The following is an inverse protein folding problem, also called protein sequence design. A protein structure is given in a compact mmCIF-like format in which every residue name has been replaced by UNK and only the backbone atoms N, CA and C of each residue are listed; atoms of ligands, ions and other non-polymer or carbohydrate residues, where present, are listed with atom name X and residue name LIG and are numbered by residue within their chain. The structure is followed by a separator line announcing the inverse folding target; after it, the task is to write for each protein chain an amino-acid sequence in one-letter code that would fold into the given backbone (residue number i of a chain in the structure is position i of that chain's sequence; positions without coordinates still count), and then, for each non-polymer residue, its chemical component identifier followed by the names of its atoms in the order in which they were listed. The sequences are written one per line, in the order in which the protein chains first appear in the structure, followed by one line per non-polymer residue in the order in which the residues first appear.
data_IF_273810102965
#
_entry.id   IF_273810102965
#
_cell.length_a   1.000
_cell.length_b   1.000
_cell.length_c   1.000
_cell.angle_alpha   90.00
_cell.angle_beta   90.00
_cell.angle_gamma   90.00
#
_symmetry.space_group_name_H-M   'P 1'
#
loop_
_entity.id
_entity.type
_entity.pdbx_description
1 polymer ?
#
# COMPACT_ATOMS: atom_id res chain seq x y z
N UNK A 1 -68.05 23.88 -4.88
CA UNK A 1 -67.05 24.81 -4.96
C UNK A 1 -66.37 24.39 -3.98
N UNK A 2 -65.79 23.24 -3.94
CA UNK A 2 -64.70 22.64 -3.50
C UNK A 2 -63.67 21.35 -4.51
N UNK A 3 -63.40 21.92 -5.23
CA UNK A 3 -61.68 20.98 -5.41
C UNK A 3 -60.83 22.25 -5.91
N UNK A 4 -60.01 22.92 -5.20
CA UNK A 4 -59.22 23.56 -5.91
C UNK A 4 -57.81 24.16 -4.30
N UNK A 5 -57.56 22.81 -3.49
CA UNK A 5 -56.80 23.46 -2.41
C UNK A 5 -55.88 21.54 -2.25
N UNK A 6 -55.90 20.99 -3.18
CA UNK A 6 -54.77 20.00 -2.85
C UNK A 6 -53.77 19.42 -4.11
N UNK A 7 -53.32 20.82 -4.80
CA UNK A 7 -52.30 21.01 -5.82
C UNK A 7 -50.94 21.68 -5.51
N UNK A 8 -50.74 22.00 -4.16
CA UNK A 8 -49.81 22.75 -3.67
C UNK A 8 -48.71 22.43 -2.67
N UNK A 9 -48.57 21.06 -2.57
CA UNK A 9 -47.68 20.27 -1.34
C UNK A 9 -46.77 18.92 -2.27
N UNK A 10 -47.07 19.17 -3.51
CA UNK A 10 -45.27 17.75 -3.76
C UNK A 10 -44.92 18.55 -5.43
N UNK A 11 -44.04 19.85 -4.79
CA UNK A 11 -43.56 20.63 -5.57
C UNK A 11 -42.13 20.59 -5.26
N UNK A 12 -41.60 20.92 -3.87
CA UNK A 12 -40.65 21.13 -3.33
C UNK A 12 -39.30 19.70 -2.76
N UNK A 13 -39.57 18.88 -3.36
CA UNK A 13 -39.02 17.41 -3.19
C UNK A 13 -38.18 16.99 -4.23
N UNK A 14 -37.96 17.86 -5.52
CA UNK A 14 -37.26 17.46 -6.82
C UNK A 14 -35.95 18.83 -7.35
N UNK A 15 -35.68 19.24 -6.39
CA UNK A 15 -34.61 20.65 -7.07
C UNK A 15 -33.19 20.28 -6.20
N UNK A 16 -33.31 19.53 -4.95
CA UNK A 16 -31.51 19.38 -4.47
C UNK A 16 -31.00 18.35 -5.21
N UNK A 17 -31.58 17.83 -5.89
CA UNK A 17 -30.54 17.13 -6.96
C UNK A 17 -29.84 17.29 -8.44
N UNK A 18 -30.33 18.35 -8.51
CA UNK A 18 -29.40 19.17 -10.19
C UNK A 18 -28.66 19.87 -10.22
N UNK A 19 -27.74 20.23 -8.94
CA UNK A 19 -27.15 20.83 -8.61
C UNK A 19 -25.63 20.01 -7.63
N UNK A 20 -25.58 18.73 -7.60
CA UNK A 20 -24.41 18.11 -7.36
C UNK A 20 -23.51 19.09 -9.52
N UNK A 21 -22.48 20.47 -9.23
CA UNK A 21 -21.66 20.51 -10.23
C UNK A 21 -20.85 19.11 -10.31
N UNK A 22 -21.24 19.28 -12.14
CA UNK A 22 -20.38 18.26 -12.30
C UNK A 22 -18.66 18.31 -12.31
N UNK A 23 -18.27 18.17 -10.93
CA UNK A 23 -16.72 18.17 -10.65
C UNK A 23 -15.98 17.32 -11.94
N UNK A 24 -15.16 17.96 -12.00
CA UNK A 24 -14.45 17.60 -13.19
C UNK A 24 -13.34 16.42 -12.30
N UNK A 25 -12.60 15.73 -13.45
CA UNK A 25 -11.60 14.72 -12.84
C UNK A 25 -10.76 15.51 -12.41
N UNK A 26 -10.36 14.31 -11.08
CA UNK A 26 -9.17 15.07 -10.00
C UNK A 26 -7.87 15.28 -11.10
N UNK A 27 -7.08 16.32 -11.05
CA UNK A 27 -5.97 16.33 -11.23
C UNK A 27 -4.99 14.76 -10.85
N UNK A 28 -3.97 14.78 -11.87
CA UNK A 28 -3.67 13.56 -11.47
C UNK A 28 -2.21 14.09 -10.69
N UNK A 29 -1.89 13.50 -9.48
CA UNK A 29 -0.48 14.10 -8.85
C UNK A 29 0.57 14.78 -9.16
N UNK A 30 0.86 14.67 -10.09
CA UNK A 30 1.94 15.31 -10.59
C UNK A 30 1.49 16.90 -11.08
N UNK A 31 0.21 16.79 -11.30
CA UNK A 31 -0.45 18.27 -11.91
C UNK A 31 -1.11 18.77 -10.64
N UNK A 32 -0.78 18.11 -9.52
CA UNK A 32 -2.17 18.84 -8.35
C UNK A 32 -0.45 19.29 -7.02
N UNK A 33 -0.83 20.40 -6.93
CA UNK A 33 -0.22 20.97 -5.86
C UNK A 33 0.02 20.41 -4.37
N UNK A 34 -1.14 19.16 -4.24
CA UNK A 34 -1.77 19.29 -2.83
C UNK A 34 -0.03 17.77 -2.64
N UNK A 35 0.01 17.12 -3.56
CA UNK A 35 0.88 15.96 -4.04
C UNK A 35 2.37 16.66 -4.12
N UNK A 36 2.68 17.82 -4.35
CA UNK A 36 4.04 18.43 -4.28
C UNK A 36 4.81 18.49 -3.06
N UNK A 37 5.74 18.71 -2.48
CA UNK A 37 6.46 18.97 -0.99
C UNK A 37 6.00 20.28 -1.09
N UNK A 38 6.38 21.13 0.07
CA UNK A 38 6.03 22.45 0.50
C UNK A 38 7.29 23.00 0.01
N UNK A 39 9.12 22.55 0.15
CA UNK A 39 9.78 22.64 -0.52
C UNK A 39 10.69 21.62 -0.80
N UNK A 40 11.38 22.41 -2.37
CA UNK A 40 11.26 21.24 -3.82
C UNK A 40 13.14 21.26 -3.19
N UNK A 41 13.98 21.92 -2.65
CA UNK A 41 15.41 21.87 -2.41
C UNK A 41 15.84 21.01 -0.95
N UNK A 42 15.28 19.98 -0.75
CA UNK A 42 15.41 18.88 0.05
C UNK A 42 15.04 17.49 -0.24
N UNK A 43 15.24 17.80 -1.86
CA UNK A 43 14.75 16.37 -2.31
C UNK A 43 15.95 15.10 -1.49
N UNK A 44 15.67 13.76 -1.66
CA UNK A 44 16.36 12.42 -0.99
C UNK A 44 17.74 12.52 -1.30
N UNK A 45 18.69 12.91 -1.25
CA UNK A 45 20.29 12.50 -1.25
C UNK A 45 20.69 12.40 0.03
N UNK A 46 19.89 11.66 0.92
CA UNK A 46 20.52 11.66 1.69
C UNK A 46 19.81 11.54 3.05
N UNK A 47 20.27 9.88 3.86
CA UNK A 47 19.05 9.08 4.79
C UNK A 47 18.75 10.11 5.75
N UNK A 48 19.23 10.99 5.94
CA UNK A 48 19.09 11.98 7.23
C UNK A 48 17.65 13.07 7.11
N UNK A 49 17.24 12.75 5.72
CA UNK A 49 15.90 13.46 5.47
C UNK A 49 14.63 12.99 6.02
N UNK A 50 14.81 11.76 6.80
CA UNK A 50 13.04 11.01 6.79
C UNK A 50 13.44 11.11 8.90
N UNK A 51 14.33 11.58 9.21
CA UNK A 51 14.52 11.67 10.60
C UNK A 51 13.61 12.99 11.60
N UNK A 52 13.59 13.86 11.08
CA UNK A 52 12.94 15.00 11.70
C UNK A 52 12.04 15.75 11.54
N UNK A 53 11.08 15.36 12.61
CA UNK A 53 9.78 15.78 12.79
C UNK A 53 8.54 15.43 12.16
N UNK A 54 7.48 14.46 12.44
CA UNK A 54 7.02 13.02 11.72
C UNK A 54 5.79 13.08 12.44
N UNK A 55 4.74 12.82 11.27
CA UNK A 55 3.39 12.69 11.34
C UNK A 55 2.57 13.65 11.39
N UNK A 56 3.07 15.07 11.20
CA UNK A 56 2.35 16.38 11.51
C UNK A 56 1.05 16.39 9.95
N UNK A 57 -0.09 16.60 10.32
CA UNK A 57 -0.61 16.91 9.16
C UNK A 57 -0.51 18.42 8.51
N UNK A 58 0.20 18.74 7.09
CA UNK A 58 0.17 19.94 6.54
C UNK A 58 -0.57 20.77 5.77
N UNK A 59 -1.99 19.48 5.00
CA UNK A 59 -2.69 20.10 4.48
C UNK A 59 -4.09 18.60 4.53
N UNK A 60 -5.22 19.48 4.27
CA UNK A 60 -6.05 18.19 4.50
C UNK A 60 -6.84 18.71 3.17
N UNK A 61 -7.81 18.03 2.47
CA UNK A 61 -9.00 18.18 1.71
C UNK A 61 -9.68 16.84 1.62
N UNK A 62 -11.35 17.16 1.66
CA UNK A 62 -12.21 16.26 1.62
C UNK A 62 -12.36 16.06 0.32
N UNK A 63 -11.91 14.57 -0.38
CA UNK A 63 -12.23 13.63 -1.19
C UNK A 63 -13.58 12.95 -1.08
N UNK A 64 -13.96 12.85 -2.37
CA UNK A 64 -14.80 11.98 -2.70
C UNK A 64 -14.43 10.65 -3.10
N UNK A 65 -14.19 9.48 -2.62
CA UNK A 65 -14.07 8.04 -2.74
C UNK A 65 -14.70 7.43 -4.17
N UNK A 66 -14.24 6.66 -4.96
CA UNK A 66 -15.51 6.19 -5.58
C UNK A 66 -15.66 5.03 -5.09
N UNK A 67 -17.30 4.65 -5.28
CA UNK A 67 -17.82 3.76 -4.69
C UNK A 67 -17.31 2.27 -4.97
N UNK A 68 -16.63 1.95 -4.33
CA UNK A 68 -16.03 0.69 -4.34
C UNK A 68 -17.01 -0.17 -2.40
N UNK A 69 -17.41 0.78 -1.93
CA UNK A 69 -17.64 0.46 -0.41
C UNK A 69 -19.11 1.98 -0.37
N UNK A 70 -20.12 1.73 -0.59
CA UNK A 70 -21.12 2.94 -0.80
C UNK A 70 -21.07 3.65 0.47
N UNK A 71 -20.96 5.51 0.54
CA UNK A 71 -21.87 6.01 1.35
C UNK A 71 -20.40 6.89 2.16
N UNK A 72 -19.21 6.65 1.82
CA UNK A 72 -18.14 7.18 2.64
C UNK A 72 -17.28 8.66 1.99
N UNK A 73 -17.10 9.43 3.07
CA UNK A 73 -16.44 10.05 3.16
C UNK A 73 -15.03 9.80 3.90
N UNK A 74 -13.82 10.64 2.63
CA UNK A 74 -12.41 10.49 2.65
C UNK A 74 -11.88 11.98 3.03
N UNK A 75 -10.76 11.58 3.79
CA UNK A 75 -9.82 13.08 4.10
C UNK A 75 -8.89 12.39 3.46
N UNK A 76 -8.27 13.41 2.62
CA UNK A 76 -6.71 12.93 1.88
C UNK A 76 -6.12 14.30 2.98
N UNK A 77 -4.94 13.42 3.44
CA UNK A 77 -3.95 14.16 4.55
C UNK A 77 -2.90 14.16 3.51
N UNK A 78 -1.91 15.78 3.81
CA UNK A 78 -0.55 15.57 2.99
C UNK A 78 0.14 15.60 4.84
N UNK A 79 1.71 15.48 5.09
CA UNK A 79 2.35 14.88 6.27
C UNK A 79 3.32 15.68 5.82
N UNK A 80 3.98 16.65 6.81
CA UNK A 80 5.23 16.70 6.93
C UNK A 80 6.17 17.39 8.03
N UNK A 81 6.84 17.52 8.75
CA UNK A 81 8.09 18.84 8.85
C UNK A 81 9.85 18.29 8.43
N UNK A 82 9.66 17.21 7.50
CA UNK A 82 10.79 16.53 6.52
C UNK A 82 10.75 16.04 5.08
N UNK A 83 11.62 16.90 4.42
CA UNK A 83 11.59 17.42 2.82
C UNK A 83 10.67 16.19 1.94
N UNK A 84 10.68 15.52 2.16
CA UNK A 84 9.46 13.89 1.43
C UNK A 84 7.96 13.95 1.70
N UNK A 85 6.97 14.70 1.68
CA UNK A 85 5.92 14.83 2.18
C UNK A 85 4.99 13.61 1.20
N UNK A 86 4.43 13.24 2.24
CA UNK A 86 3.72 12.03 1.08
C UNK A 86 1.91 12.36 1.47
N UNK A 87 1.21 11.22 1.21
CA UNK A 87 -0.15 11.86 1.42
C UNK A 87 -0.86 10.33 1.73
N UNK A 88 -2.36 10.33 2.73
CA UNK A 88 -2.33 8.99 3.08
C UNK A 88 -4.10 9.68 2.71
N UNK A 89 -4.83 8.61 2.57
CA UNK A 89 -6.33 8.50 2.30
C UNK A 89 -6.93 7.85 3.73
N UNK A 90 -7.62 8.61 4.68
CA UNK A 90 -8.39 8.05 5.37
C UNK A 90 -9.94 7.86 5.01
N UNK A 91 -10.43 7.02 4.80
CA UNK A 91 -11.94 6.59 4.71
C UNK A 91 -12.59 5.83 5.50
N UNK A 92 -13.72 6.79 5.93
CA UNK A 92 -14.61 6.39 7.03
C UNK A 92 -15.90 5.49 6.86
N UNK A 93 -15.79 4.08 7.22
CA UNK A 93 -17.09 3.78 6.77
C UNK A 93 -18.61 4.49 7.36
N UNK A 94 -19.60 3.31 6.25
CA UNK A 94 -20.97 3.49 6.95
C UNK A 94 -21.75 4.08 8.21
N UNK A 95 -21.06 2.55 8.56
CA UNK A 95 -21.25 2.39 10.59
C UNK A 95 -19.81 2.14 10.50
N UNK A 96 -19.16 3.04 10.85
CA UNK A 96 -17.75 2.90 11.79
C UNK A 96 -17.48 2.35 12.89
N UNK A 97 -16.32 1.58 13.30
CA UNK A 97 -15.84 1.22 14.74
C UNK A 97 -14.82 1.96 14.67
N UNK A 98 -15.24 3.53 15.28
CA UNK A 98 -14.12 4.71 15.68
C UNK A 98 -13.31 3.94 16.55
N UNK A 99 -13.20 2.87 17.02
CA UNK A 99 -11.95 2.65 18.06
C UNK A 99 -11.45 1.72 17.23
N UNK A 100 -11.30 1.30 15.67
CA UNK A 100 -10.15 0.43 15.27
C UNK A 100 -10.10 0.80 14.09
N UNK A 101 -9.01 0.97 13.70
CA UNK A 101 -7.88 1.33 12.08
C UNK A 101 -7.22 0.26 11.88
N UNK A 102 -7.97 0.04 9.87
CA UNK A 102 -6.63 -0.77 9.84
C UNK A 102 -6.12 0.27 9.09
N UNK A 103 -4.44 0.12 9.38
CA UNK A 103 -3.58 0.98 7.95
C UNK A 103 -3.30 -0.23 6.99
N UNK A 104 -3.82 0.33 5.31
CA UNK A 104 -3.63 -0.86 4.26
C UNK A 104 -2.86 -0.37 3.50
N UNK A 105 -1.66 -1.15 3.39
CA UNK A 105 -1.12 -0.83 2.58
C UNK A 105 -1.21 -1.54 1.02
N UNK A 106 -1.79 -0.72 0.31
CA UNK A 106 -2.15 -1.14 -1.31
C UNK A 106 -0.97 -1.56 -1.89
N UNK A 107 -0.48 -2.34 -2.89
CA UNK A 107 0.43 -2.55 -3.64
C UNK A 107 0.06 -1.70 -5.09
N UNK A 108 1.23 -0.73 -4.56
CA UNK A 108 0.28 -0.12 -6.16
C UNK A 108 1.29 0.08 -7.03
N UNK A 109 2.63 -0.44 -6.52
CA UNK A 109 3.85 -1.54 -7.38
C UNK A 109 4.61 -0.27 -8.75
N UNK A 110 4.45 1.43 -8.40
CA UNK A 110 5.00 1.84 -9.39
C UNK A 110 6.01 3.09 -9.47
N UNK A 111 6.54 3.06 -10.47
CA UNK A 111 7.70 4.06 -10.42
C UNK A 111 6.95 5.50 -10.90
N UNK A 112 5.52 5.54 -11.15
CA UNK A 112 4.69 6.50 -11.28
C UNK A 112 3.97 7.08 -10.31
N UNK A 113 4.42 8.54 -9.90
CA UNK A 113 3.36 9.21 -9.32
C UNK A 113 1.96 9.21 -9.24
N UNK A 114 1.32 9.27 -10.56
CA UNK A 114 0.09 9.36 -10.56
C UNK A 114 -0.41 7.85 -10.49
N UNK A 115 0.19 6.97 -10.09
CA UNK A 115 -0.38 5.11 -9.76
C UNK A 115 -0.71 5.22 -7.90
N UNK A 116 -0.10 6.78 -7.45
CA UNK A 116 -0.76 6.64 -6.01
C UNK A 116 -1.97 5.87 -5.54
N UNK A 117 -2.07 5.53 -4.41
CA UNK A 117 -3.53 5.39 -3.81
C UNK A 117 -4.55 6.17 -3.69
N UNK A 118 -4.07 7.17 -3.04
CA UNK A 118 -4.70 8.57 -2.74
C UNK A 118 -5.74 9.33 -3.79
N UNK A 119 -4.95 9.32 -5.04
CA UNK A 119 -5.47 9.45 -7.25
C UNK A 119 -6.74 8.09 -7.51
N UNK A 120 -5.63 7.06 -7.20
CA UNK A 120 -6.58 5.81 -7.74
C UNK A 120 -8.01 5.69 -7.19
N UNK A 121 -8.49 6.03 -5.79
CA UNK A 121 -8.79 5.49 -4.89
C UNK A 121 -10.37 6.81 -5.19
N UNK A 122 -9.81 8.11 -5.72
CA UNK A 122 -11.13 9.11 -6.01
C UNK A 122 -12.00 9.11 -6.96
N UNK A 123 -12.88 9.77 -6.24
CA UNK A 123 -14.21 9.43 -7.68
C UNK A 123 -13.99 10.24 -8.84
N UNK A 124 -14.17 9.69 -10.32
CA UNK A 124 -13.89 9.94 -10.95
C UNK A 124 -12.22 9.97 -11.55
N UNK A 125 -11.48 9.87 -10.91
CA UNK A 125 -10.02 9.10 -11.01
C UNK A 125 -10.12 8.29 -12.71
N UNK A 126 -8.77 8.48 -13.34
CA UNK A 126 -8.62 8.10 -14.56
C UNK A 126 -7.48 7.13 -14.67
N UNK A 127 -7.38 6.91 -15.64
CA UNK A 127 -6.21 5.68 -15.81
C UNK A 127 -5.63 4.16 -15.37
N UNK A 128 -4.20 3.62 -15.07
CA UNK A 128 -3.83 2.57 -14.91
C UNK A 128 -4.13 2.35 -13.27
N UNK A 129 -3.78 3.84 -12.48
CA UNK A 129 -3.40 3.78 -11.18
C UNK A 129 -4.95 3.98 -10.22
N UNK A 130 -6.35 4.44 -11.25
CA UNK A 130 -7.48 4.13 -10.62
C UNK A 130 -7.75 2.33 -11.02
N UNK A 131 -7.53 1.43 -12.18
CA UNK A 131 -8.34 0.36 -12.14
C UNK A 131 -7.18 -0.50 -10.88
N UNK A 132 -5.79 -0.25 -10.41
CA UNK A 132 -5.47 -0.82 -10.32
C UNK A 132 -5.33 -1.13 -8.52
N UNK A 133 -5.38 0.05 -7.96
CA UNK A 133 -5.76 0.55 -6.43
C UNK A 133 -7.27 0.02 -6.32
N UNK A 134 -8.18 0.48 -6.90
CA UNK A 134 -9.75 -0.13 -6.71
C UNK A 134 -9.78 -1.53 -6.73
N UNK A 135 -8.76 -2.17 -7.47
CA UNK A 135 -8.83 -3.85 -7.70
C UNK A 135 -7.83 -4.12 -6.09
N UNK A 136 -7.15 -3.88 -6.07
CA UNK A 136 -6.36 -3.99 -4.08
C UNK A 136 -7.43 -3.59 -3.29
N UNK A 137 -7.96 -2.40 -2.94
CA UNK A 137 -9.41 -2.76 -2.35
C UNK A 137 -10.59 -3.41 -2.43
N UNK A 138 -10.87 -3.76 -3.87
CA UNK A 138 -11.66 -4.63 -3.33
C UNK A 138 -11.67 -6.27 -2.83
N UNK A 139 -10.78 -6.69 -2.88
CA UNK A 139 -9.65 -7.56 -1.85
C UNK A 139 -10.75 -7.99 -0.57
N UNK A 140 -10.41 -7.04 -0.19
CA UNK A 140 -10.74 -6.33 1.44
C UNK A 140 -12.41 -5.99 1.08
N UNK A 141 -12.89 -4.94 0.22
CA UNK A 141 -14.01 -4.70 0.23
C UNK A 141 -15.22 -5.04 0.93
N UNK A 142 -15.27 -6.73 0.72
CA UNK A 142 -16.03 -7.39 1.67
C UNK A 142 -16.16 -7.33 2.99
N UNK A 143 -14.81 -7.16 3.61
CA UNK A 143 -14.68 -7.40 5.34
C UNK A 143 -14.91 -5.82 5.68
N UNK A 144 -14.89 -4.72 4.74
CA UNK A 144 -14.77 -3.34 5.02
C UNK A 144 -15.97 -2.24 5.26
N UNK A 145 -16.95 -2.61 4.45
CA UNK A 145 -18.78 -1.95 5.07
C UNK A 145 -18.97 -2.08 6.05
N UNK A 146 -18.56 -2.54 6.97
CA UNK A 146 -19.05 -2.25 8.90
C UNK A 146 -17.81 -2.49 9.28
N UNK A 147 -16.83 -1.54 10.57
CA UNK A 147 -16.07 -1.57 11.07
C UNK A 147 -14.78 -0.67 10.94
N UNK A 148 -13.63 -0.93 10.98
CA UNK A 148 -12.47 0.06 11.30
C UNK A 148 -12.18 1.00 10.11
N UNK A 149 -11.72 2.01 10.44
CA UNK A 149 -11.44 3.30 9.62
C UNK A 149 -10.49 2.47 8.81
N UNK A 150 -9.90 3.10 7.33
CA UNK A 150 -9.11 3.08 7.00
C UNK A 150 -8.18 3.49 6.30
N UNK A 151 -6.44 3.76 6.67
CA UNK A 151 -5.62 4.47 6.38
C UNK A 151 -4.91 3.83 5.40
N UNK A 152 -4.97 4.53 4.36
CA UNK A 152 -4.38 4.12 3.38
C UNK A 152 -2.97 5.01 2.85
N UNK A 153 -1.86 4.82 2.87
CA UNK A 153 -0.72 5.54 2.47
C UNK A 153 -0.56 5.37 1.36
N UNK A 154 -0.11 6.09 0.23
CA UNK A 154 1.24 6.46 -0.78
C UNK A 154 2.67 6.04 -0.25
N UNK A 155 2.87 5.26 -0.07
CA UNK A 155 3.70 5.04 0.64
C UNK A 155 5.26 5.00 0.07
N UNK A 156 5.57 5.14 -1.42
CA UNK A 156 6.08 4.93 -1.89
C UNK A 156 6.22 6.31 -2.18
N UNK A 157 5.59 7.44 -1.91
CA UNK A 157 5.94 9.04 -1.42
C UNK A 157 5.41 9.69 -2.80
N UNK A 158 6.29 11.32 -2.50
CA UNK A 158 5.79 11.78 -3.99
C UNK A 158 7.25 11.37 -5.00
N UNK A 159 7.87 10.95 -5.04
CA UNK A 159 9.23 10.04 -5.72
C UNK A 159 8.19 9.01 -6.29
N UNK A 160 7.30 8.34 -6.17
CA UNK A 160 7.30 7.22 -6.19
C UNK A 160 8.32 6.09 -5.92
N UNK A 161 8.63 6.17 -4.86
CA UNK A 161 9.91 5.13 -5.11
C UNK A 161 9.75 3.69 -4.22
N UNK A 162 9.20 3.17 -5.70
CA UNK A 162 8.59 1.85 -5.49
C UNK A 162 10.18 0.70 -5.16
N UNK A 163 9.76 -0.67 -4.14
CA UNK A 163 11.38 -1.18 -3.87
C UNK A 163 12.10 -0.57 -2.61
N UNK A 164 11.91 0.60 -2.14
CA UNK A 164 12.85 1.42 -0.91
C UNK A 164 11.73 1.11 -0.37
N UNK A 165 12.77 0.29 0.90
CA UNK A 165 11.30 -0.43 1.92
C UNK A 165 11.34 0.54 3.23
N UNK A 166 13.14 1.51 3.55
CA UNK A 166 12.66 2.41 4.61
C UNK A 166 12.56 3.09 4.77
N UNK A 167 11.92 3.61 3.42
CA UNK A 167 11.34 5.33 2.95
C UNK A 167 9.64 4.26 3.08
N UNK A 168 9.02 3.34 2.58
CA UNK A 168 7.75 2.68 2.53
C UNK A 168 7.67 2.47 4.55
N UNK A 169 8.28 1.95 5.20
CA UNK A 169 8.64 2.10 6.15
C UNK A 169 7.84 3.41 7.57
N UNK A 170 9.13 4.25 6.61
CA UNK A 170 8.74 5.47 7.45
C UNK A 170 7.40 6.17 6.95
N UNK A 171 6.69 6.25 5.63
CA UNK A 171 5.47 6.95 5.27
C UNK A 171 4.32 5.88 5.76
N UNK A 172 4.53 5.00 6.34
CA UNK A 172 3.44 3.91 6.31
C UNK A 172 3.10 4.37 8.15
N UNK A 173 4.53 4.15 8.91
CA UNK A 173 4.01 5.12 10.07
C UNK A 173 3.50 6.08 10.32
N UNK A 174 4.14 7.23 9.61
CA UNK A 174 3.61 8.41 9.77
C UNK A 174 2.57 8.79 9.01
N UNK A 175 1.85 7.90 8.04
CA UNK A 175 0.56 8.21 7.68
C UNK A 175 -0.19 7.67 9.14
N UNK A 176 -0.12 6.66 9.78
CA UNK A 176 -1.10 6.09 10.79
C UNK A 176 -0.71 7.39 11.80
N UNK A 177 0.40 8.15 12.43
CA UNK A 177 0.90 9.45 12.94
C UNK A 177 -0.28 10.31 12.60
N UNK A 178 -0.21 10.64 11.30
CA UNK A 178 -1.35 11.58 10.81
C UNK A 178 -2.57 11.17 11.07
N UNK A 179 -2.83 9.64 10.52
CA UNK A 179 -4.65 8.94 11.06
C UNK A 179 -4.72 9.48 12.12
N UNK A 180 -4.35 9.36 13.33
CA UNK A 180 -4.08 9.29 14.67
C UNK A 180 -4.24 10.92 15.21
N UNK A 181 -3.22 11.78 14.74
CA UNK A 181 -3.77 13.30 14.98
C UNK A 181 -4.76 13.84 15.34
N UNK A 182 -4.90 14.85 16.23
CA UNK A 182 -6.18 15.65 16.47
C UNK A 182 -6.74 16.13 15.58
N UNK A 183 -6.89 16.89 14.99
CA UNK A 183 -6.68 17.11 13.49
C UNK A 183 -7.37 16.32 12.87
N UNK A 184 -7.16 15.10 12.67
CA UNK A 184 -7.87 14.20 12.15
C UNK A 184 -8.47 13.96 12.70
N UNK A 185 -8.70 13.24 13.84
CA UNK A 185 -9.86 13.19 15.09
C UNK A 185 -10.95 13.60 14.66
N UNK A 186 -11.16 15.04 14.88
CA UNK A 186 -12.32 15.96 14.67
C UNK A 186 -12.95 15.58 13.26
N UNK A 187 -12.77 15.51 12.03
CA UNK A 187 -13.12 14.83 10.98
C UNK A 187 -13.54 13.87 11.09
N UNK A 188 -12.86 12.45 11.06
CA UNK A 188 -12.80 11.22 10.68
C UNK A 188 -14.04 10.66 12.14
N UNK A 189 -13.65 11.34 13.67
CA UNK A 189 -14.01 10.90 14.55
C UNK A 189 -13.77 9.33 15.54
N UNK A 190 -12.01 9.13 14.57
CA UNK A 190 -11.37 8.01 15.04
C UNK A 190 -11.21 8.78 16.33
N UNK A 191 -11.38 7.73 17.56
CA UNK A 191 -11.15 8.10 19.14
C UNK A 191 -9.91 7.94 19.28
N UNK A 192 -9.33 8.31 20.83
CA UNK A 192 -8.09 8.58 21.27
C UNK A 192 -7.40 7.20 21.53
N UNK A 193 -8.68 6.48 22.01
CA UNK A 193 -8.28 5.04 22.44
C UNK A 193 -7.82 4.09 21.28
N UNK A 194 -8.18 4.34 20.01
CA UNK A 194 -8.03 3.85 18.83
C UNK A 194 -6.79 2.66 18.57
N UNK A 195 -7.04 1.45 18.44
CA UNK A 195 -6.00 0.44 18.05
C UNK A 195 -6.22 0.68 16.75
N UNK A 196 -4.76 0.18 16.50
CA UNK A 196 -4.37 -0.06 14.45
C UNK A 196 -3.74 -1.06 14.45
N UNK A 197 -4.12 -2.07 13.34
CA UNK A 197 -3.94 -2.88 12.59
C UNK A 197 -2.98 -2.71 11.17
N UNK A 198 -2.15 -3.08 10.68
CA UNK A 198 -1.63 -2.51 9.38
C UNK A 198 -1.24 -4.09 8.71
N UNK A 199 -1.95 -3.79 7.56
CA UNK A 199 -2.18 -5.04 6.60
C UNK A 199 -1.68 -4.66 5.68
N UNK A 200 -0.50 -5.50 4.90
CA UNK A 200 0.13 -5.28 3.22
C UNK A 200 0.25 -6.80 2.53
N UNK A 201 -0.35 -6.76 1.14
CA UNK A 201 0.26 -7.86 0.79
C UNK A 201 0.92 -7.86 -0.56
N UNK A 202 2.23 -8.65 -1.45
CA UNK A 202 3.04 -8.02 -2.24
C UNK A 202 3.68 -7.16 -1.93
N UNK A 203 4.02 -5.85 -2.84
CA UNK A 203 4.78 -4.59 -2.62
C UNK A 203 4.09 -3.91 -1.02
N UNK A 204 2.59 -4.27 -0.80
CA UNK A 204 2.06 -3.32 -0.01
C UNK A 204 2.51 -4.43 1.31
N UNK A 205 3.11 -5.66 1.63
CA UNK A 205 3.28 -6.65 2.64
C UNK A 205 4.59 -6.08 2.80
N UNK A 206 5.63 -5.77 1.86
CA UNK A 206 7.27 -4.82 1.64
C UNK A 206 6.69 -3.58 2.90
N UNK A 207 6.14 -2.82 2.16
CA UNK A 207 5.73 -1.34 3.03
C UNK A 207 5.35 -1.85 4.89
N UNK A 208 4.61 -2.44 4.84
CA UNK A 208 3.66 -3.24 6.39
C UNK A 208 5.23 -3.66 6.87
N UNK A 209 5.98 -5.00 6.39
CA UNK A 209 7.18 -5.48 6.94
C UNK A 209 8.53 -4.23 7.74
N UNK A 210 8.46 -3.46 6.81
CA UNK A 210 9.53 -2.04 6.85
C UNK A 210 9.41 -1.36 8.12
N UNK A 211 7.61 -1.03 8.22
CA UNK A 211 7.14 -0.55 9.47
C UNK A 211 7.25 -1.20 10.59
N UNK A 212 6.93 -2.39 10.32
CA UNK A 212 6.90 -3.33 11.44
C UNK A 212 8.66 -3.30 12.37
N UNK A 213 9.36 -3.41 11.34
CA UNK A 213 10.74 -3.51 11.98
C UNK A 213 11.52 -2.08 12.37
N UNK A 214 10.59 -1.21 11.94
CA UNK A 214 11.03 0.62 12.39
C UNK A 214 10.00 1.14 13.55
N UNK A 215 9.06 0.73 13.56
CA UNK A 215 8.18 0.99 14.69
C UNK A 215 8.72 0.98 16.35
N UNK A 216 9.68 0.26 17.05
CA UNK A 216 10.30 0.26 18.18
C UNK A 216 11.06 1.73 18.52
N UNK A 217 11.67 1.81 17.29
CA UNK A 217 12.56 3.38 17.55
C UNK A 217 11.91 4.36 16.95
N UNK A 218 11.13 4.04 16.01
CA UNK A 218 10.63 5.17 15.10
C UNK A 218 9.43 5.75 15.58
N UNK A 219 8.49 4.88 15.94
CA UNK A 219 6.82 5.12 16.24
C UNK A 219 6.46 4.50 17.61
N UNK A 220 7.39 4.46 18.45
CA UNK A 220 7.19 3.41 19.84
C UNK A 220 5.65 3.90 20.29
N UNK A 221 5.30 4.78 20.65
CA UNK A 221 4.08 5.18 21.13
C UNK A 221 2.82 5.18 20.26
N UNK A 222 2.83 4.56 18.55
CA UNK A 222 1.60 4.23 18.12
C UNK A 222 0.68 2.75 18.78
N UNK A 223 -0.57 2.98 18.88
CA UNK A 223 -1.09 1.72 19.13
C UNK A 223 -1.57 0.78 18.51
N UNK A 224 -0.24 0.34 17.93
CA UNK A 224 -0.30 -0.89 16.83
C UNK A 224 -0.48 -2.17 17.56
N UNK A 225 -1.52 -2.87 17.10
CA UNK A 225 -1.57 -4.28 18.39
C UNK A 225 -1.41 -5.68 17.02
N UNK A 226 -1.36 -5.82 16.03
CA UNK A 226 -0.82 -6.48 15.02
C UNK A 226 -0.63 -6.13 13.74
N UNK A 227 0.31 -6.96 12.97
CA UNK A 227 0.30 -6.74 12.27
C UNK A 227 -0.07 -8.16 10.82
N UNK A 228 -0.06 -8.04 9.63
CA UNK A 228 -0.29 -8.75 8.78
C UNK A 228 0.29 -8.65 7.34
N UNK A 229 1.05 -9.55 7.26
CA UNK A 229 2.44 -9.47 6.41
C UNK A 229 2.22 -10.47 4.92
N UNK A 230 1.40 -10.42 4.11
CA UNK A 230 0.99 -11.59 3.12
C UNK A 230 2.57 -11.60 1.81
N UNK A 231 2.67 -12.65 1.60
CA UNK A 231 3.60 -12.75 -0.02
C UNK A 231 4.23 -11.58 0.40
N UNK A 232 5.61 -11.37 1.14
CA UNK A 232 6.40 -10.28 0.84
C UNK A 232 7.25 -10.47 0.41
N UNK A 233 7.65 -10.13 -0.66
CA UNK A 233 9.13 -9.95 -1.31
C UNK A 233 10.60 -9.57 -0.44
N UNK A 234 10.48 -10.02 0.23
CA UNK A 234 11.42 -10.45 1.58
C UNK A 234 12.83 -9.72 0.99
N UNK A 235 13.43 -9.90 -0.16
CA UNK A 235 14.52 -9.55 -0.73
C UNK A 235 14.80 -9.49 -2.13
N UNK A 236 14.81 -7.97 -2.75
CA UNK A 236 14.60 -7.83 -4.09
C UNK A 236 15.37 -8.21 -5.29
N UNK A 237 16.18 -8.48 -4.53
CA UNK A 237 17.27 -9.30 -5.62
C UNK A 237 17.03 -10.57 -5.80
N UNK A 238 16.98 -11.10 -5.06
CA UNK A 238 16.52 -12.45 -5.13
C UNK A 238 14.82 -13.09 -6.18
N UNK A 239 13.96 -11.62 -5.72
CA UNK A 239 13.01 -11.16 -6.65
C UNK A 239 13.61 -11.06 -7.81
N UNK A 240 14.06 -10.26 -8.25
CA UNK A 240 14.69 -9.77 -9.62
C UNK A 240 15.51 -10.82 -10.41
N UNK A 241 16.03 -11.96 -9.51
CA UNK A 241 16.26 -13.11 -10.31
C UNK A 241 15.51 -13.93 -10.90
N UNK A 242 14.30 -14.11 -9.95
CA UNK A 242 13.31 -14.84 -10.20
C UNK A 242 12.54 -14.65 -11.44
N UNK A 243 12.09 -13.14 -11.55
CA UNK A 243 11.39 -13.01 -12.23
C UNK A 243 11.21 -12.47 -13.27
N UNK A 244 13.03 -12.39 -13.74
CA UNK A 244 13.83 -11.71 -15.34
C UNK A 244 13.44 -12.83 -15.93
N UNK A 245 13.44 -12.04 -17.51
CA UNK A 245 13.23 -13.18 -18.60
C UNK A 245 12.27 -13.96 -18.42
N UNK A 246 11.05 -14.21 -17.18
CA UNK A 246 9.66 -14.67 -17.01
C UNK A 246 8.76 -13.43 -17.36
N UNK A 247 7.27 -14.08 -16.86
CA UNK A 247 5.98 -13.45 -17.42
C UNK A 247 6.08 -12.01 -16.25
N UNK A 248 6.80 -12.22 -15.63
CA UNK A 248 6.71 -11.04 -14.50
C UNK A 248 7.83 -9.67 -14.51
N UNK A 249 8.42 -10.29 -15.54
CA UNK A 249 9.67 -9.50 -15.46
C UNK A 249 9.90 -7.87 -15.76
N UNK A 250 8.50 -7.39 -16.44
CA UNK A 250 8.08 -5.36 -16.12
C UNK A 250 8.53 -5.45 -14.54
N UNK A 251 8.11 -6.19 -13.45
CA UNK A 251 8.31 -5.90 -12.24
C UNK A 251 9.55 -5.30 -11.70
N UNK A 252 10.32 -6.02 -12.29
CA UNK A 252 12.14 -5.41 -12.44
C UNK A 252 12.34 -4.27 -12.73
N UNK A 253 11.74 -4.00 -13.57
CA UNK A 253 11.69 -2.53 -14.43
C UNK A 253 11.12 -1.36 -13.75
N UNK A 254 9.81 -1.64 -13.03
CA UNK A 254 9.55 -1.18 -11.64
C UNK A 254 10.18 -0.83 -10.53
N UNK A 255 10.42 -1.74 -10.20
CA UNK A 255 11.39 -2.07 -8.69
C UNK A 255 12.67 -0.78 -9.28
N UNK A 256 13.44 -1.70 -10.33
CA UNK A 256 14.29 -0.65 -10.30
C UNK A 256 14.39 1.17 -10.76
N UNK A 257 13.19 1.73 -11.83
CA UNK A 257 12.60 2.79 -11.07
C UNK A 257 12.65 3.45 -10.54
N UNK A 258 11.12 2.80 -9.55
CA UNK A 258 11.63 3.41 -8.28
C UNK A 258 12.38 3.67 -7.27
N UNK A 259 13.69 2.86 -7.12
CA UNK A 259 15.14 2.95 -7.13
C UNK A 259 15.58 3.75 -7.19
N UNK A 260 15.69 4.02 -8.78
CA UNK A 260 16.24 5.08 -9.46
C UNK A 260 15.75 6.46 -9.49
N UNK A 261 14.76 6.50 -8.60
CA UNK A 261 13.40 7.67 -8.26
C UNK A 261 14.13 8.32 -7.00
N UNK A 262 14.33 7.57 -6.03
CA UNK A 262 15.49 7.82 -4.73
C UNK A 262 16.87 7.98 -4.67
N UNK A 263 17.39 7.23 -5.13
CA UNK A 263 19.00 7.18 -6.11
C UNK A 263 19.52 7.73 -6.91
N UNK A 264 19.81 9.25 -7.06
CA UNK A 264 20.04 10.05 -8.35
C UNK A 264 21.44 9.48 -8.75
N UNK A 265 22.74 9.52 -8.13
CA UNK A 265 23.43 8.80 -8.67
C UNK A 265 23.31 7.08 -8.81
N UNK A 266 22.53 6.04 -8.38
CA UNK A 266 22.11 5.09 -9.09
C UNK A 266 21.60 5.35 -10.62
N UNK A 267 20.32 6.00 -10.83
CA UNK A 267 19.63 6.82 -12.00
C UNK A 267 20.62 6.97 -12.80
N UNK A 268 21.35 8.13 -12.81
CA UNK A 268 22.70 8.59 -13.70
C UNK A 268 23.73 7.76 -14.15
N UNK A 269 24.00 6.52 -12.78
CA UNK A 269 24.64 5.51 -13.88
C UNK A 269 23.85 4.34 -14.56
N UNK A 270 22.78 4.02 -13.98
CA UNK A 270 21.88 3.08 -14.90
C UNK A 270 21.47 3.70 -16.24
N UNK A 271 21.03 5.22 -16.37
CA UNK A 271 20.56 5.82 -17.86
C UNK A 271 22.19 5.83 -18.82
N UNK A 272 23.14 5.94 -18.25
CA UNK A 272 24.30 5.65 -18.86
C UNK A 272 24.35 4.18 -19.49
N UNK A 273 24.09 3.05 -18.57
CA UNK A 273 24.50 1.57 -18.71
C UNK A 273 23.12 1.34 -19.81
N UNK A 274 22.10 2.37 -20.27
CA UNK A 274 20.82 1.14 -20.93
C UNK A 274 21.68 1.45 -22.25
N UNK A 275 20.90 0.26 -23.00
CA UNK A 275 21.46 0.05 -24.18
C UNK A 275 20.23 1.11 -25.14
N UNK A 276 20.82 1.66 -25.86
CA UNK A 276 19.81 2.30 -27.02
C UNK A 276 19.61 1.84 -28.55
N UNK A 277 20.20 0.69 -28.32
CA UNK A 277 19.79 -0.48 -29.56
C UNK A 277 18.36 -1.38 -29.83
N UNK A 278 17.67 -0.96 -30.56
CA UNK A 278 16.42 -1.72 -30.18
C UNK A 278 15.02 -0.88 -29.91
N UNK A 279 15.58 0.10 -29.39
CA UNK A 279 14.68 1.29 -28.22
C UNK A 279 15.00 0.29 -27.02
N UNK A 280 15.41 -0.33 -26.32
CA UNK A 280 16.19 -0.51 -25.16
C UNK A 280 15.59 0.38 -24.05
N UNK A 281 16.45 1.33 -24.06
CA UNK A 281 16.11 2.56 -23.15
C UNK A 281 14.85 3.38 -23.17
N UNK A 282 13.99 3.46 -24.19
CA UNK A 282 12.56 3.92 -24.10
C UNK A 282 12.17 3.06 -23.83
N UNK A 283 11.90 1.52 -23.89
CA UNK A 283 11.23 0.73 -23.74
C UNK A 283 10.84 0.61 -21.74
N UNK A 284 12.81 0.70 -21.11
CA UNK A 284 12.99 0.66 -20.27
C UNK A 284 12.41 2.08 -19.65
N UNK A 285 12.35 3.06 -20.16
CA UNK A 285 12.15 4.55 -19.56
C UNK A 285 10.76 4.97 -19.88
N UNK A 286 9.97 4.20 -20.24
CA UNK A 286 8.44 4.66 -20.50
C UNK A 286 7.85 3.95 -19.13
N UNK A 287 8.04 3.21 -18.74
CA UNK A 287 7.38 2.82 -17.25
C UNK A 287 7.36 3.77 -16.41
N UNK A 288 8.54 4.77 -16.38
CA UNK A 288 8.13 5.92 -15.49
C UNK A 288 6.77 6.42 -15.84
N UNK A 289 5.75 6.57 -16.58
CA UNK A 289 4.60 7.19 -17.07
C UNK A 289 3.77 6.30 -17.28
N UNK A 290 3.70 4.65 -16.50
CA UNK A 290 2.42 3.47 -16.24
C UNK A 290 1.45 4.42 -16.21
N UNK A 291 0.83 5.10 -14.96
CA UNK A 291 0.03 5.70 -14.80
C UNK A 291 -0.36 7.01 -15.50
N UNK A 292 0.33 7.83 -16.21
CA UNK A 292 -0.08 8.68 -16.67
C UNK A 292 -0.13 8.94 -18.33
N UNK A 293 0.47 8.06 -18.54
CA UNK A 293 0.02 7.44 -20.51
C UNK A 293 0.08 6.07 -20.52
N UNK A 294 -0.70 5.65 -20.76
CA UNK A 294 -1.44 3.83 -21.17
C UNK A 294 -1.50 4.40 -22.66
N UNK A 295 0.26 4.24 -23.41
CA UNK A 295 0.51 4.30 -25.01
C UNK A 295 0.47 2.92 -25.32
N UNK A 296 -0.53 2.46 -25.92
CA UNK A 296 -0.51 1.07 -26.35
C UNK A 296 0.43 0.87 -27.87
N UNK A 297 0.47 1.60 -28.37
CA UNK A 297 1.96 2.09 -29.52
C UNK A 297 3.10 1.64 -29.06
N UNK A 298 3.36 1.70 -28.01
CA UNK A 298 4.79 1.30 -27.42
C UNK A 298 4.92 0.14 -26.45
N UNK A 299 3.65 0.05 -25.55
CA UNK A 299 3.39 -1.07 -24.60
C UNK A 299 3.57 -2.34 -25.05
N UNK A 300 4.30 -2.84 -25.63
CA UNK A 300 4.83 -4.06 -25.73
C UNK A 300 5.56 -4.26 -24.14
N UNK A 301 4.81 -4.84 -23.25
CA UNK A 301 4.66 -4.84 -21.94
C UNK A 301 6.12 -5.54 -22.03
N UNK A 302 6.88 -5.62 -21.00
CA UNK A 302 8.15 -6.39 -20.81
C UNK A 302 8.48 -7.49 -20.03
N UNK A 303 6.67 -8.48 -20.18
CA UNK A 303 6.89 -9.43 -19.96
C UNK A 303 7.64 -10.74 -20.57
N UNK A 304 8.44 -11.75 -20.28
CA UNK A 304 9.23 -12.36 -20.92
C UNK A 304 10.60 -11.31 -21.35
N UNK A 305 10.51 -10.37 -20.92
CA UNK A 305 12.22 -10.10 -21.38
C UNK A 305 13.04 -9.92 -20.18
N UNK A 306 14.32 -10.54 -21.07
CA UNK A 306 15.72 -10.18 -20.09
C UNK A 306 16.19 -9.24 -20.16
N UNK A 307 15.90 -9.14 -18.85
CA UNK A 307 16.08 -7.24 -18.19
C UNK A 307 17.47 -6.45 -18.40
N UNK A 308 18.04 -7.42 -18.23
CA UNK A 308 19.71 -7.38 -17.85
C UNK A 308 20.37 -7.48 -19.82
N UNK A 309 19.79 -7.75 -20.38
CA UNK A 309 19.94 -7.70 -21.59
C UNK A 309 19.50 -6.27 -22.47
N UNK A 310 18.88 -5.59 -21.50
CA UNK A 310 18.49 -4.25 -21.74
C UNK A 310 20.21 -3.01 -21.10
N UNK A 311 21.07 -3.83 -20.51
CA UNK A 311 21.73 -2.96 -20.16
C UNK A 311 23.20 -3.27 -20.90
N UNK A 312 24.55 -2.06 -21.13
CA UNK A 312 25.61 -3.01 -21.74
C UNK A 312 26.37 -3.25 -21.12
N UNK A 313 26.29 -2.89 -19.50
CA UNK A 313 26.74 -3.99 -18.52
C UNK A 313 26.57 -5.32 -18.21
N UNK A 314 25.19 -5.49 -18.85
CA UNK A 314 23.95 -7.01 -17.85
C UNK A 314 23.49 -6.46 -16.73
N UNK A 315 23.91 -7.08 -15.62
CA UNK A 315 23.42 -7.20 -14.59
C UNK A 315 24.59 -6.35 -13.51
N UNK A 316 25.62 -5.63 -13.87
CA UNK A 316 26.81 -5.75 -12.99
C UNK A 316 26.01 -4.06 -12.39
N UNK A 317 24.54 -3.72 -12.60
CA UNK A 317 24.34 -3.07 -11.29
C UNK A 317 23.65 -3.87 -10.13
N UNK A 318 23.43 -4.72 -10.05
CA UNK A 318 23.06 -5.44 -8.68
C UNK A 318 24.45 -5.73 -7.81
N UNK A 319 26.09 -5.88 -8.46
CA UNK A 319 27.09 -5.83 -8.23
C UNK A 319 27.32 -4.16 -7.64
N UNK A 320 27.20 -3.39 -8.58
CA UNK A 320 28.04 -2.24 -8.63
C UNK A 320 26.98 -0.92 -6.99
N UNK A 321 25.73 -1.36 -7.23
CA UNK A 321 24.97 -1.18 -5.65
C UNK A 321 24.41 -2.08 -4.92
N UNK A 322 25.38 -3.11 -4.42
CA UNK A 322 25.52 -4.34 -3.58
C UNK A 322 25.22 -3.71 -2.32
N UNK A 323 25.55 -3.03 -2.13
CA UNK A 323 25.48 -2.38 -0.68
C UNK A 323 24.13 -1.18 -0.01
N UNK A 324 24.12 -0.77 -1.49
CA UNK A 324 22.06 0.01 -1.54
C UNK A 324 21.27 -1.30 -1.61
N UNK A 325 21.07 -1.55 -2.30
CA UNK A 325 20.54 -2.62 -2.92
C UNK A 325 19.94 -3.62 -1.55
N UNK A 326 20.81 -3.82 -0.97
CA UNK A 326 21.03 -4.84 0.73
C UNK A 326 20.11 -3.67 1.31
N UNK A 327 20.77 -2.68 1.82
CA UNK A 327 20.29 -1.90 2.59
C UNK A 327 18.69 -1.76 2.52
N UNK A 328 18.15 -1.64 1.42
CA UNK A 328 16.65 -0.67 0.80
C UNK A 328 15.81 -2.07 0.71
N UNK A 329 16.20 -3.64 0.68
CA UNK A 329 15.78 -4.41 -0.17
C UNK A 329 15.81 -5.70 0.47
N UNK A 330 16.49 -5.61 1.90
CA UNK A 330 16.61 -6.56 2.37
C UNK A 330 15.86 -6.87 3.81
N UNK A 331 15.10 -7.48 3.57
CA UNK A 331 13.90 -7.64 5.34
C UNK A 331 14.85 -8.54 6.10
N UNK A 332 14.08 -8.16 7.60
CA UNK A 332 15.07 -8.82 8.28
C UNK A 332 16.45 -7.78 9.29
N UNK A 333 16.67 -6.80 8.85
CA UNK A 333 18.34 -6.28 9.12
C UNK A 333 17.79 -5.59 10.52
N UNK A 334 16.69 -4.81 10.71
CA UNK A 334 16.45 -4.25 11.91
C UNK A 334 16.04 -4.93 13.17
N UNK A 335 15.47 -5.81 12.79
CA UNK A 335 15.05 -7.14 13.78
C UNK A 335 16.37 -7.47 14.58
N UNK A 336 16.11 -6.78 15.61
CA UNK A 336 16.99 -6.97 16.88
C UNK A 336 16.38 -6.87 18.44
N UNK A 337 16.84 -7.45 19.32
CA UNK A 337 15.74 -7.78 20.94
C UNK A 337 15.51 -6.67 21.10
N UNK A 338 16.04 -5.42 20.73
CA UNK A 338 15.73 -4.09 21.38
C UNK A 338 14.84 -3.25 20.48
N UNK A 339 14.64 -4.18 19.46
CA UNK A 339 13.88 -3.60 18.70
C UNK A 339 12.36 -4.33 18.28
N UNK A 340 11.77 -5.16 19.56
CA UNK A 340 10.37 -5.93 19.32
C UNK A 340 9.59 -4.53 19.34
N UNK A 341 8.50 -4.92 17.98
CA UNK A 341 7.43 -4.11 18.00
C UNK A 341 6.53 -4.39 18.99
N UNK A 342 6.33 -5.17 20.33
CA UNK A 342 5.33 -4.86 20.89
C UNK A 342 4.20 -5.81 20.57
N UNK A 343 3.71 -6.26 19.34
CA UNK A 343 2.47 -6.61 19.03
C UNK A 343 3.05 -7.60 18.64
N UNK A 344 1.62 -9.16 18.45
CA UNK A 344 1.47 -10.00 17.65
C UNK A 344 2.05 -10.06 15.54
N UNK A 345 2.24 -10.76 15.19
CA UNK A 345 2.42 -10.74 13.84
C UNK A 345 1.75 -11.92 12.95
N UNK A 346 1.49 -11.90 11.89
CA UNK A 346 1.09 -12.80 11.29
C UNK A 346 1.41 -12.93 9.71
N UNK A 347 1.89 -14.20 9.24
CA UNK A 347 2.43 -13.89 7.59
C UNK A 347 1.67 -15.12 6.95
N UNK A 348 1.21 -15.08 5.79
CA UNK A 348 0.59 -15.98 4.83
C UNK A 348 1.53 -15.85 3.54
N UNK A 349 1.78 -16.52 2.84
CA UNK A 349 2.17 -16.81 1.92
C UNK A 349 1.84 -18.12 0.36
N UNK A 350 2.21 -18.33 -0.29
CA UNK A 350 1.95 -18.90 -1.65
C UNK A 350 3.20 -20.15 -1.47
N UNK A 351 3.35 -21.27 -1.36
CA UNK A 351 4.59 -22.22 -1.39
C UNK A 351 5.04 -22.14 -2.82
N UNK A 352 4.40 -22.13 -3.79
CA UNK A 352 4.49 -22.10 -5.46
C UNK A 352 4.42 -20.53 -5.66
N UNK A 353 4.84 -19.61 -4.71
CA UNK A 353 5.09 -18.30 -5.10
C UNK A 353 5.75 -17.61 -5.77
N UNK A 354 5.59 -17.41 -7.59
CA UNK A 354 6.30 -17.31 -8.57
C UNK A 354 6.94 -15.52 -8.81
N UNK A 355 6.48 -14.97 -7.07
CA UNK A 355 6.99 -13.86 -7.07
C UNK A 355 7.92 -13.72 -6.05
N UNK A 356 7.84 -14.25 -4.93
CA UNK A 356 8.77 -13.80 -3.81
C UNK A 356 9.36 -15.59 -3.79
N UNK A 357 9.95 -15.90 -4.47
CA UNK A 357 10.93 -17.15 -4.59
C UNK A 357 12.16 -16.29 -4.43
N UNK A 358 13.17 -17.18 -3.46
CA UNK A 358 12.98 -18.17 -2.83
C UNK A 358 12.35 -18.53 -1.74
N UNK A 359 11.45 -19.38 -1.04
CA UNK A 359 10.59 -19.30 0.09
C UNK A 359 11.65 -19.37 1.07
N UNK A 360 12.70 -19.87 0.72
CA UNK A 360 14.00 -19.74 2.35
C UNK A 360 13.97 -18.38 2.30
N UNK A 361 13.98 -16.97 1.82
CA UNK A 361 14.06 -15.86 2.37
C UNK A 361 12.88 -15.54 3.17
N UNK A 362 11.82 -15.80 2.83
CA UNK A 362 10.58 -15.65 3.86
C UNK A 362 10.34 -16.44 4.90
N UNK A 363 11.14 -17.56 5.19
CA UNK A 363 11.35 -18.58 6.25
C UNK A 363 12.35 -17.60 7.01
N UNK A 364 13.49 -17.42 6.33
CA UNK A 364 14.73 -17.24 7.62
C UNK A 364 14.33 -15.22 7.70
N UNK A 365 13.11 -15.08 7.65
CA UNK A 365 12.44 -13.57 8.02
C UNK A 365 10.99 -14.11 9.14
N UNK A 366 10.63 -14.75 8.95
CA UNK A 366 10.25 -15.78 9.97
C UNK A 366 10.66 -15.88 11.41
N UNK A 367 11.42 -16.73 11.11
CA UNK A 367 12.36 -17.44 12.34
C UNK A 367 13.20 -16.35 12.46
N UNK A 368 13.70 -15.32 12.28
CA UNK A 368 13.86 -14.31 12.44
C UNK A 368 13.39 -13.67 13.61
N UNK A 369 12.04 -13.12 13.35
CA UNK A 369 10.82 -12.74 14.28
C UNK A 369 10.51 -13.72 15.53
N UNK A 370 10.51 -14.58 15.08
CA UNK A 370 10.27 -15.65 15.92
C UNK A 370 11.09 -15.74 17.21
N UNK A 371 12.72 -15.52 16.75
CA UNK A 371 13.66 -15.86 17.78
C UNK A 371 14.54 -14.49 18.07
N UNK A 372 15.20 -13.97 17.20
CA UNK A 372 15.57 -12.74 17.67
C UNK A 372 14.89 -11.44 17.69
N UNK A 373 14.03 -11.05 17.23
CA UNK A 373 12.91 -10.30 17.41
C UNK A 373 12.24 -10.04 18.75
N UNK A 374 11.83 -11.90 19.43
CA UNK A 374 11.36 -12.05 20.45
C UNK A 374 9.81 -11.54 20.71
N UNK A 375 9.17 -11.87 19.62
CA UNK A 375 7.75 -11.23 18.91
C UNK A 375 6.95 -12.34 19.83
N UNK A 376 6.52 -12.13 20.84
CA UNK A 376 6.18 -13.20 21.97
C UNK A 376 5.19 -14.39 20.90
N UNK A 377 4.21 -13.40 19.40
CA UNK A 377 3.28 -14.09 19.19
C UNK A 377 3.80 -14.28 17.42
N UNK A 378 3.95 -15.12 16.88
CA UNK A 378 3.86 -14.81 15.05
C UNK A 378 3.29 -16.14 14.50
N UNK A 379 2.20 -16.00 14.03
CA UNK A 379 1.65 -17.01 13.59
C UNK A 379 1.77 -17.04 12.06
N UNK A 380 1.86 -18.09 11.12
CA UNK A 380 2.96 -18.64 10.00
C UNK A 380 2.19 -19.83 9.30
N UNK A 381 1.78 -19.04 8.44
CA UNK A 381 0.37 -19.44 7.67
C UNK A 381 0.90 -19.82 5.62
N UNK A 382 1.90 -21.04 5.71
CA UNK A 382 2.35 -21.64 4.20
C UNK A 382 0.78 -21.81 3.55
N UNK A 383 0.68 -21.49 2.52
CA UNK A 383 -0.44 -21.93 2.00
C UNK A 383 -0.33 -23.14 0.48
N UNK A 384 -0.19 -24.44 1.11
CA UNK A 384 0.45 -25.14 0.27
C UNK A 384 -0.34 -25.42 -1.35
N UNK A 385 0.53 -25.23 -2.25
CA UNK A 385 0.51 -25.43 -3.23
C UNK A 385 0.21 -23.87 -4.60
N UNK A 386 -0.38 -22.93 -3.48
CA UNK A 386 -0.65 -21.85 -3.90
C UNK A 386 0.49 -20.76 -4.36
N UNK A 387 0.36 -20.27 -5.73
CA UNK A 387 0.64 -18.95 -6.21
C UNK A 387 0.85 -17.87 -5.82
N UNK A 388 1.00 -16.64 -5.86
CA UNK A 388 0.99 -15.27 -5.72
C UNK A 388 0.17 -14.83 -5.43
N UNK A 389 -1.23 -14.97 -6.50
CA UNK A 389 -2.70 -14.32 -6.90
C UNK A 389 -3.36 -15.34 -5.59
N UNK A 390 -3.14 -16.65 -6.19
CA UNK A 390 -4.32 -17.62 -5.32
C UNK A 390 -4.00 -17.19 -3.73
N UNK A 391 -2.90 -17.45 -3.40
CA UNK A 391 -2.36 -17.39 -1.60
C UNK A 391 -3.35 -15.99 -0.98
N UNK A 392 -3.63 -14.86 -1.91
CA UNK A 392 -4.23 -13.69 -1.61
C UNK A 392 -5.36 -14.05 -1.20
N UNK A 393 -6.40 -14.61 -2.01
CA UNK A 393 -7.71 -15.27 -2.39
C UNK A 393 -7.76 -15.85 -0.94
N UNK A 394 -7.31 -16.73 -0.66
CA UNK A 394 -7.10 -18.32 0.09
C UNK A 394 -6.56 -17.51 1.77
N UNK A 395 -5.66 -17.14 1.55
CA UNK A 395 -5.13 -16.50 2.79
C UNK A 395 -5.79 -15.50 3.36
N UNK A 396 -6.73 -14.16 2.91
CA UNK A 396 -7.06 -12.73 3.13
C UNK A 396 -8.23 -13.79 4.54
N UNK A 397 -9.18 -14.16 3.91
CA UNK A 397 -10.44 -14.56 4.85
C UNK A 397 -9.35 -15.09 6.48
N UNK A 398 -8.80 -16.10 6.39
CA UNK A 398 -8.30 -16.29 7.48
C UNK A 398 -7.28 -14.87 8.05
N UNK A 399 -6.63 -13.64 7.76
CA UNK A 399 -6.43 -12.68 7.99
C UNK A 399 -7.22 -12.01 8.48
N UNK A 400 -7.84 -12.13 7.92
CA UNK A 400 -9.51 -10.77 8.57
C UNK A 400 -9.81 -11.76 9.67
N UNK A 401 -10.37 -12.68 10.28
CA UNK A 401 -10.94 -13.40 11.46
C UNK A 401 -9.63 -12.86 12.78
N UNK A 402 -8.05 -13.08 12.07
CA UNK A 402 -7.00 -13.09 13.05
C UNK A 402 -6.91 -11.52 13.64
N UNK A 403 -7.59 -10.46 12.73
CA UNK A 403 -7.06 -9.32 12.51
C UNK A 403 -8.13 -8.77 13.91
N UNK A 404 -9.63 -9.10 13.22
CA UNK A 404 -10.67 -8.84 14.65
C UNK A 404 -10.39 -9.43 15.68
N UNK A 405 -10.01 -10.67 16.00
CA UNK A 405 -9.56 -10.91 17.46
C UNK A 405 -8.59 -10.20 17.65
N UNK A 406 -7.64 -9.93 17.02
CA UNK A 406 -6.32 -9.11 17.55
C UNK A 406 -6.92 -7.68 18.44
N UNK A 407 -7.71 -6.94 17.59
CA UNK A 407 -8.68 -5.45 17.71
C UNK A 407 -9.69 -6.28 19.60
N UNK A 408 -10.37 -7.31 19.01
CA UNK A 408 -10.99 -7.86 20.29
C UNK A 408 -10.45 -7.57 21.64
N UNK A 409 -8.90 -8.57 21.55
CA UNK A 409 -7.93 -8.83 22.69
C UNK A 409 -7.82 -7.15 23.04
N UNK A 410 -7.32 -5.85 21.85
CA UNK A 410 -6.61 -5.12 22.63
C UNK A 410 -7.80 -4.32 23.04
N UNK A 411 -9.14 -4.53 23.20
CA UNK A 411 -9.85 -3.74 23.55
C UNK A 411 -10.86 -4.34 25.18
N UNK A 412 -10.25 -5.42 24.77
CA UNK A 412 -11.33 -6.03 26.37
C UNK A 412 -9.85 -6.34 27.22
N UNK A 413 -9.62 -5.76 28.17
CA UNK A 413 -8.36 -5.85 29.62
C UNK A 413 -8.30 -7.73 29.84
N UNK A 414 -8.65 -8.60 29.22
CA UNK A 414 -8.23 -10.06 29.34
C UNK A 414 -8.03 -10.93 28.06
N UNK A 415 -7.30 -11.87 28.42
CA UNK A 415 -6.28 -12.60 27.07
C UNK A 415 -7.17 -12.93 26.32
N UNK A 416 -7.68 -13.28 24.96
CA UNK A 416 -8.76 -13.85 24.32
C UNK A 416 -7.41 -14.69 22.83
N UNK A 417 -7.41 -15.62 23.01
CA UNK A 417 -6.25 -16.39 22.30
C UNK A 417 -6.70 -16.46 21.04
N UNK A 418 -5.84 -15.59 20.13
CA UNK A 418 -6.40 -15.64 18.54
C UNK A 418 -5.68 -16.70 17.95
N UNK A 419 -5.61 -17.58 18.33
CA UNK A 419 -4.82 -19.30 17.71
C UNK A 419 -5.55 -19.88 17.48
N UNK A 420 -6.80 -20.40 18.19
CA UNK A 420 -7.12 -21.18 17.77
C UNK A 420 -7.47 -22.10 16.53
N UNK A 421 -6.98 -22.88 16.13
CA UNK A 421 -7.43 -23.38 14.71
C UNK A 421 -8.60 -23.21 13.92
N UNK A 422 -8.54 -22.01 13.50
CA UNK A 422 -9.28 -21.74 12.51
C UNK A 422 -9.86 -23.02 11.47
N UNK A 423 -10.87 -23.42 11.11
CA UNK A 423 -10.93 -24.84 10.87
C UNK A 423 -10.90 -24.31 9.37
N UNK A 424 -9.95 -25.44 8.78
CA UNK A 424 -9.51 -25.50 7.12
C UNK A 424 -10.66 -25.07 6.26
N UNK A 425 -12.02 -25.19 6.96
CA UNK A 425 -13.08 -24.79 5.73
C UNK A 425 -13.45 -23.77 5.92
N UNK A 426 -13.00 -22.82 6.50
CA UNK A 426 -13.45 -21.25 7.04
C UNK A 426 -12.68 -20.66 5.62
N UNK A 427 -12.40 -21.36 4.35
CA UNK A 427 -11.85 -20.77 3.38
C UNK A 427 -12.93 -20.90 2.23
N UNK A 428 -14.42 -21.64 2.92
CA UNK A 428 -15.47 -21.40 2.50
C UNK A 428 -16.64 -20.55 2.03
N UNK A 429 -16.13 -19.15 2.49
CA UNK A 429 -16.81 -17.81 2.19
C UNK A 429 -16.98 -17.79 1.03
N UNK A 430 -16.54 -18.37 0.35
CA UNK A 430 -17.00 -18.21 -1.71
C UNK A 430 -18.34 -18.18 -1.85
N UNK A 431 -19.15 -18.99 -0.93
CA UNK A 431 -20.81 -19.35 -1.27
C UNK A 431 -21.82 -18.52 -0.70
N UNK A 432 -21.30 -17.24 -0.30
CA UNK A 432 -21.94 -15.97 -0.15
C UNK A 432 -21.60 -15.04 -0.93
N UNK A 433 -20.93 -14.72 -1.80
CA UNK A 433 -20.38 -14.03 -2.42
C UNK A 433 -21.06 -13.83 -4.17
N UNK A 434 -21.98 -13.55 -4.38
CA UNK A 434 -22.02 -12.74 -5.57
C UNK A 434 -21.81 -11.68 -5.96
N UNK A 435 -20.37 -11.73 -6.78
CA UNK A 435 -20.12 -10.30 -7.04
C UNK A 435 -20.75 -9.90 -8.59
N UNK A 436 -21.12 -8.95 -8.51
CA UNK A 436 -22.08 -8.50 -9.60
C UNK A 436 -20.49 -7.45 -9.98
N UNK A 437 -19.85 -7.41 -10.71
CA UNK A 437 -19.02 -5.95 -11.35
C UNK A 437 -19.65 -5.10 -11.75
N UNK A 438 -19.80 -4.03 -10.83
CA UNK A 438 -20.55 -3.16 -11.16
C UNK A 438 -20.08 -2.15 -13.16
N UNK A 439 -20.79 -1.69 -13.80
CA UNK A 439 -20.12 -1.49 -15.26
C UNK A 439 -19.27 -0.71 -15.30
N UNK A 440 -18.68 -0.02 -14.29
CA UNK A 440 -17.13 0.97 -14.04
C UNK A 440 -15.89 0.40 -14.12
N UNK A 441 -16.25 -1.17 -13.73
CA UNK A 441 -15.04 -2.32 -13.64
C UNK A 441 -14.71 -3.15 -15.06
N UNK A 442 -15.80 -3.13 -16.39
CA UNK A 442 -15.99 -3.68 -17.56
C UNK A 442 -14.86 -2.51 -18.49
#
# INVERSE_FOLDING_TARGET
MQYLLHALLFSTFSFEQVLAAKKDPPLVPIEDPFYLPPDPDCLPSEVDCWKNSTGVVLRKREVTVANVVTGERASLRHVDENPDASVTTVIVPVIPNKKRVISLQSAYDSPDTNCAPSYGLQHKAQGWGKTWNRLNLAFLAPYLQTGPILNIPDYEGSNAAFAVGPQSGYQTLDSIKAALSLESREYTGIKEDAKVIMFGYSGGALATEWATEMKAWYAETLPIVGAVIGGAPTNITSTYHNVNGGDLATLNVWAMLGIMNAYPTMNQWMRDDLRTDAYQDKRFLLELTSCSYASPALAKGLNFANISAMFKQGDKFLTQFSNILNEIGVMGKNITEQNNPGYPLAFFYGTEDEVTYPLEDTQKLIDKWKTVGKVEKVSDWPLKGETHASALLKGVGKAWLWMNCQFDEAEKSKEMHCDKELPEDATDYQNQMSFSPSQELR
#
